data_IF_289423128802
#
_entry.id   IF_289423128802
#
_cell.length_a   1.000
_cell.length_b   1.000
_cell.length_c   1.000
_cell.angle_alpha   90.00
_cell.angle_beta   90.00
_cell.angle_gamma   90.00
#
_symmetry.space_group_name_H-M   'P 1'
#
loop_
_entity.id
_entity.type
_entity.pdbx_description
1 polymer ?
#
# COMPACT_ATOMS: atom_id res chain seq x y z
N UNK A 1 2.57 6.81 6.00
CA UNK A 1 3.65 8.31 5.77
C UNK A 1 2.80 8.97 6.20
N UNK A 2 3.79 10.38 7.01
CA UNK A 2 2.74 11.60 6.94
C UNK A 2 3.08 12.53 5.95
N UNK A 3 1.82 13.58 6.18
CA UNK A 3 2.43 14.43 4.82
C UNK A 3 3.56 15.33 4.99
N UNK A 4 3.88 15.71 5.70
CA UNK A 4 5.29 15.96 5.95
C UNK A 4 6.42 15.42 5.76
N UNK A 5 6.52 14.09 5.23
CA UNK A 5 7.26 13.08 5.11
C UNK A 5 7.22 13.21 3.58
N UNK A 6 5.93 13.70 3.01
CA UNK A 6 5.71 13.49 1.66
C UNK A 6 6.56 14.46 1.03
N UNK A 7 6.89 15.35 1.76
CA UNK A 7 7.67 16.63 0.31
C UNK A 7 8.57 16.30 -0.13
N UNK A 8 9.80 15.66 0.95
CA UNK A 8 11.51 15.69 0.44
C UNK A 8 11.22 14.35 -0.55
N UNK A 9 10.28 13.43 -0.10
CA UNK A 9 9.92 12.17 -1.46
C UNK A 9 10.10 12.69 -2.46
N UNK A 10 8.79 13.81 -2.52
CA UNK A 10 8.25 13.93 -3.98
C UNK A 10 9.06 15.33 -4.65
N UNK A 11 9.92 15.93 -3.97
CA UNK A 11 10.95 16.55 -4.28
C UNK A 11 12.42 15.73 -4.95
N UNK A 12 12.32 14.84 -4.60
CA UNK A 12 13.94 13.95 -4.80
C UNK A 12 13.19 13.41 -6.20
N UNK A 13 12.11 12.43 -6.11
CA UNK A 13 11.78 11.99 -7.76
C UNK A 13 10.81 12.76 -8.43
N UNK A 14 10.91 14.34 -8.67
CA UNK A 14 10.17 14.88 -9.51
C UNK A 14 10.00 14.21 -10.53
N UNK A 15 8.72 13.99 -11.07
CA UNK A 15 8.89 14.15 -12.39
C UNK A 15 8.60 12.56 -12.76
N UNK A 16 8.60 11.63 -11.80
CA UNK A 16 8.75 10.56 -11.48
C UNK A 16 7.55 9.77 -11.03
N UNK A 17 6.55 10.39 -9.91
CA UNK A 17 5.52 10.21 -9.65
C UNK A 17 4.37 11.00 -9.72
N UNK A 18 3.22 10.24 -10.18
CA UNK A 18 1.92 10.85 -10.25
C UNK A 18 0.98 10.38 -9.31
N UNK A 19 0.22 11.11 -8.88
CA UNK A 19 -0.68 11.05 -7.60
C UNK A 19 -1.99 10.85 -8.00
N UNK A 20 -2.89 10.27 -7.37
CA UNK A 20 -4.82 10.56 -7.58
C UNK A 20 -5.38 10.74 -5.93
N UNK A 21 -6.51 11.24 -5.80
CA UNK A 21 -7.11 11.31 -4.57
C UNK A 21 -8.12 10.03 -3.79
N UNK A 22 -7.40 8.96 -4.68
CA UNK A 22 -8.11 7.71 -4.42
C UNK A 22 -9.67 7.70 -4.28
N UNK A 23 -10.00 6.67 -3.79
CA UNK A 23 -11.59 5.87 -3.61
C UNK A 23 -12.60 6.61 -2.34
N UNK A 24 -13.30 7.24 -2.75
CA UNK A 24 -14.64 7.33 -1.77
C UNK A 24 -14.47 7.49 -0.17
N UNK A 25 -13.49 6.27 -0.32
CA UNK A 25 -12.87 5.97 1.77
C UNK A 25 -11.84 6.89 1.76
N UNK A 26 -11.06 7.49 0.82
CA UNK A 26 -10.17 8.72 0.87
C UNK A 26 -10.82 9.65 1.44
N UNK A 27 -9.36 10.48 2.19
CA UNK A 27 -9.58 11.92 2.35
C UNK A 27 -10.92 13.10 1.48
N UNK A 28 -10.44 12.89 0.78
CA UNK A 28 -10.95 13.90 -0.02
C UNK A 28 -12.66 13.64 -0.62
N UNK A 29 -12.86 12.04 -0.86
CA UNK A 29 -14.18 11.52 -0.81
C UNK A 29 -15.50 11.60 1.02
N UNK A 30 -14.35 10.85 1.62
CA UNK A 30 -14.95 10.86 3.09
C UNK A 30 -15.73 12.93 3.73
N UNK A 31 -14.24 13.56 3.28
CA UNK A 31 -14.74 15.01 3.67
C UNK A 31 -16.13 15.48 2.59
N UNK A 32 -16.28 15.19 1.54
CA UNK A 32 -16.94 15.48 0.62
C UNK A 32 -18.46 14.97 1.14
N UNK A 33 -18.41 13.82 1.01
CA UNK A 33 -20.10 13.26 1.91
C UNK A 33 -20.31 13.65 3.69
N UNK A 34 -19.28 14.26 3.89
CA UNK A 34 -19.52 14.97 5.58
C UNK A 34 -20.06 16.28 5.65
N UNK A 35 -19.22 17.08 3.94
CA UNK A 35 -19.86 18.20 3.45
C UNK A 35 -21.50 18.44 3.03
N UNK A 36 -21.67 16.81 3.08
CA UNK A 36 -23.14 17.04 2.34
C UNK A 36 -23.95 16.69 3.78
N UNK A 37 -23.82 15.71 4.37
CA UNK A 37 -24.42 15.67 5.96
C UNK A 37 -24.62 16.70 6.61
N UNK A 38 -23.40 17.99 6.94
CA UNK A 38 -23.22 18.94 7.70
C UNK A 38 -23.85 20.51 6.79
N UNK A 39 -24.26 20.38 5.53
CA UNK A 39 -25.24 21.28 5.08
C UNK A 39 -26.88 20.57 5.05
N UNK A 40 -27.23 19.40 5.12
CA UNK A 40 -28.45 18.67 5.70
C UNK A 40 -28.79 19.11 6.57
N UNK A 41 -27.57 19.19 7.60
CA UNK A 41 -27.93 19.38 9.08
C UNK A 41 -27.84 20.87 9.56
N UNK A 42 -27.60 21.59 8.36
CA UNK A 42 -27.59 23.03 8.17
C UNK A 42 -26.61 23.88 10.05
N UNK A 43 -25.21 22.62 9.61
CA UNK A 43 -24.34 22.65 10.41
C UNK A 43 -23.27 23.76 9.60
N UNK A 44 -23.33 24.86 9.79
CA UNK A 44 -22.27 26.33 9.12
C UNK A 44 -21.10 25.94 9.46
N UNK A 45 -20.79 25.56 10.90
CA UNK A 45 -19.57 25.81 11.13
C UNK A 45 -18.80 24.59 11.15
N UNK A 46 -19.21 23.33 10.86
CA UNK A 46 -18.33 21.88 10.55
C UNK A 46 -18.56 22.05 9.21
N UNK A 47 -19.66 22.47 8.37
CA UNK A 47 -19.02 22.90 6.98
C UNK A 47 -18.30 23.20 6.20
N UNK A 48 -18.35 24.98 7.06
CA UNK A 48 -16.90 25.34 6.91
C UNK A 48 -15.49 24.76 6.99
N UNK A 49 -15.31 24.20 8.38
CA UNK A 49 -14.01 23.79 8.65
C UNK A 49 -13.78 22.61 7.48
N UNK A 50 -14.80 21.25 6.76
CA UNK A 50 -14.84 20.35 6.32
C UNK A 50 -14.46 21.31 4.67
N UNK A 51 -14.96 22.46 4.87
CA UNK A 51 -14.69 22.51 3.18
C UNK A 51 -13.01 23.55 3.18
N UNK A 52 -12.39 23.90 4.28
CA UNK A 52 -10.95 24.49 4.01
C UNK A 52 -10.61 23.14 4.18
N UNK A 53 -10.85 22.16 4.93
CA UNK A 53 -10.22 20.79 4.89
C UNK A 53 -9.43 20.35 3.78
N UNK A 54 -10.94 20.36 2.76
CA UNK A 54 -10.93 19.98 1.16
C UNK A 54 -9.66 20.71 0.39
N UNK A 55 -10.07 22.21 0.51
CA UNK A 55 -9.07 23.59 0.12
C UNK A 55 -7.53 23.43 0.78
N UNK A 56 -7.13 22.78 1.37
CA UNK A 56 -5.74 22.43 2.24
C UNK A 56 -5.33 21.19 1.58
N UNK A 57 -6.02 20.32 1.56
CA UNK A 57 -5.65 19.35 0.71
C UNK A 57 -5.68 19.09 -0.41
N UNK A 58 -6.48 19.91 -1.30
CA UNK A 58 -6.41 20.01 -2.87
C UNK A 58 -5.14 21.34 -2.84
N UNK A 59 -4.58 22.26 -2.84
CA UNK A 59 -3.52 22.85 -2.59
C UNK A 59 -2.39 22.13 -2.07
N UNK A 60 -2.46 21.27 -1.02
CA UNK A 60 -0.98 21.08 -0.70
C UNK A 60 -0.79 20.18 -2.02
N UNK A 61 -1.97 19.04 -2.27
CA UNK A 61 -1.19 18.01 -3.28
C UNK A 61 -0.71 18.63 -4.81
N UNK A 62 -1.74 19.42 -5.28
CA UNK A 62 -1.70 20.12 -6.49
C UNK A 62 0.17 21.00 -6.42
N UNK A 63 0.71 21.35 -5.14
CA UNK A 63 1.52 22.25 -5.05
C UNK A 63 2.82 21.34 -5.52
N UNK A 64 2.61 20.03 -4.75
CA UNK A 64 3.64 18.64 -4.73
C UNK A 64 3.48 18.42 -5.94
N UNK A 65 2.58 18.09 -6.70
CA UNK A 65 2.44 17.47 -7.84
C UNK A 65 2.30 17.71 -9.48
N UNK A 66 1.78 19.42 -9.05
CA UNK A 66 1.32 20.06 -10.25
C UNK A 66 0.25 19.42 -11.13
N UNK A 67 0.95 19.59 -12.35
CA UNK A 67 0.11 18.54 -13.68
C UNK A 67 0.03 16.98 -13.56
N UNK A 68 0.97 16.25 -12.44
CA UNK A 68 0.98 14.60 -12.13
C UNK A 68 -0.39 14.62 -11.18
N UNK A 69 -1.20 15.22 -10.47
CA UNK A 69 -1.88 15.27 -9.39
C UNK A 69 -3.21 15.20 -10.19
N UNK A 70 -4.30 14.00 -9.98
CA UNK A 70 -5.52 14.08 -10.82
C UNK A 70 -6.71 13.63 -9.68
N UNK A 71 -7.51 14.01 -9.68
CA UNK A 71 -8.80 13.72 -9.04
C UNK A 71 -9.55 12.35 -9.33
N UNK A 72 -9.22 11.47 -8.65
CA UNK A 72 -9.86 10.34 -9.11
C UNK A 72 -11.87 10.09 -8.77
N UNK A 73 -11.91 9.31 -9.79
CA UNK A 73 -14.03 8.87 -9.30
C UNK A 73 -13.63 7.64 -9.51
N UNK A 74 -14.55 6.62 -9.01
CA UNK A 74 -14.79 5.67 -9.56
C UNK A 74 -16.58 5.15 -10.25
N UNK A 75 -16.50 4.54 -11.32
CA UNK A 75 -18.06 3.63 -11.83
C UNK A 75 -18.61 2.75 -10.96
N UNK A 76 -19.80 3.16 -10.44
CA UNK A 76 -20.59 2.69 -9.70
C UNK A 76 -21.85 3.00 -9.70
N UNK A 77 -23.20 2.56 -9.21
CA UNK A 77 -24.31 2.49 -8.90
C UNK A 77 -24.56 3.32 -8.19
N UNK A 78 -24.01 3.03 -6.89
CA UNK A 78 -24.36 3.61 -5.99
C UNK A 78 -24.38 4.87 -5.36
N UNK A 79 -25.59 5.66 -4.58
CA UNK A 79 -25.84 7.11 -4.84
C UNK A 79 -24.92 8.03 -4.20
N UNK A 80 -24.15 7.44 -3.04
CA UNK A 80 -23.28 8.18 -2.56
C UNK A 80 -21.98 8.11 -4.02
N UNK A 81 -21.44 7.38 -4.19
CA UNK A 81 -20.21 7.46 -5.02
C UNK A 81 -20.82 8.21 -6.20
N UNK A 82 -21.98 7.93 -7.11
CA UNK A 82 -22.59 9.01 -8.13
C UNK A 82 -22.07 10.53 -7.38
N UNK A 83 -22.85 11.13 -5.79
CA UNK A 83 -22.59 11.94 -5.88
C UNK A 83 -21.32 12.44 -5.81
N UNK A 84 -20.63 11.52 -4.96
CA UNK A 84 -18.73 11.75 -5.05
C UNK A 84 -18.15 12.39 -6.31
N UNK A 85 -18.60 11.74 -7.74
CA UNK A 85 -18.13 11.67 -8.52
C UNK A 85 -18.68 13.21 -8.98
N UNK A 86 -19.97 13.41 -8.82
CA UNK A 86 -20.31 14.61 -9.39
C UNK A 86 -20.06 15.78 -8.70
N UNK A 87 -19.67 15.69 -7.43
CA UNK A 87 -18.60 17.01 -6.88
C UNK A 87 -16.91 16.82 -7.28
N UNK A 88 -16.42 15.84 -7.29
CA UNK A 88 -15.02 15.75 -7.65
C UNK A 88 -14.86 16.17 -9.48
N UNK A 89 -15.66 16.20 -10.05
CA UNK A 89 -15.64 16.58 -11.50
C UNK A 89 -15.60 18.19 -11.20
N UNK A 90 -16.96 18.57 -10.65
CA UNK A 90 -16.82 20.03 -10.22
C UNK A 90 -15.26 20.70 -9.15
N UNK A 91 -14.92 20.24 -8.81
CA UNK A 91 -13.65 20.65 -8.20
C UNK A 91 -12.86 20.80 -8.63
N UNK A 92 -12.67 19.54 -9.62
CA UNK A 92 -11.67 19.45 -10.69
C UNK A 92 -11.74 21.08 -11.81
N UNK A 93 -13.18 21.21 -12.26
CA UNK A 93 -12.97 22.40 -12.95
C UNK A 93 -12.99 23.51 -12.68
N UNK A 94 -13.04 23.74 -10.96
CA UNK A 94 -12.49 24.73 -10.05
C UNK A 94 -11.75 24.82 -9.91
N UNK A 95 -10.85 24.07 -9.69
CA UNK A 95 -9.57 23.68 -9.30
C UNK A 95 -8.40 23.91 -10.48
N UNK A 96 -8.71 23.72 -11.96
CA UNK A 96 -8.01 23.35 -13.18
C UNK A 96 -6.98 21.68 -12.93
N UNK A 97 -7.66 21.33 -12.20
CA UNK A 97 -7.48 19.36 -12.09
C UNK A 97 -7.94 18.87 -12.29
N UNK A 98 -7.21 17.87 -13.52
CA UNK A 98 -7.89 16.71 -14.34
C UNK A 98 -8.56 15.62 -13.48
N UNK A 99 -9.36 15.18 -14.10
CA UNK A 99 -10.62 14.52 -13.55
C UNK A 99 -9.84 12.69 -13.95
N UNK A 100 -9.22 11.38 -13.53
CA UNK A 100 -9.71 10.65 -13.91
C UNK A 100 -10.32 9.45 -13.38
N UNK A 101 -10.49 8.46 -14.18
CA UNK A 101 -11.21 6.92 -13.55
C UNK A 101 -10.65 5.91 -13.37
N UNK A 102 -10.81 5.27 -11.98
CA UNK A 102 -9.85 4.43 -11.37
C UNK A 102 -11.14 3.43 -10.84
N UNK A 103 -11.03 2.11 -11.72
CA UNK A 103 -12.23 0.62 -11.58
C UNK A 103 -11.53 0.15 -9.71
N UNK A 104 -10.22 0.25 -9.39
CA UNK A 104 -9.91 -0.43 -8.34
C UNK A 104 -10.81 -1.92 -8.49
N UNK A 105 -10.14 -2.47 -9.08
CA UNK A 105 -10.45 -4.17 -9.32
C UNK A 105 -9.87 -4.53 -8.58
N UNK A 106 -10.61 -5.60 -7.95
CA UNK A 106 -10.35 -6.89 -6.99
C UNK A 106 -10.29 -8.05 -7.93
N UNK A 107 -11.30 -8.21 -8.40
CA UNK A 107 -11.27 -9.79 -9.39
C UNK A 107 -11.60 -9.30 -11.00
N UNK A 108 -11.58 -10.69 -11.83
CA UNK A 108 -11.48 -10.54 -13.30
C UNK A 108 -12.89 -10.14 -13.92
N UNK A 109 -13.88 -11.13 -13.85
CA UNK A 109 -14.79 -11.18 -14.13
C UNK A 109 -16.16 -10.93 -13.41
N UNK A 110 -17.25 -10.63 -13.43
CA UNK A 110 -18.72 -10.39 -12.43
C UNK A 110 -18.91 -11.52 -11.73
N UNK A 111 -18.29 -12.63 -12.58
CA UNK A 111 -18.58 -14.42 -11.97
C UNK A 111 -17.73 -14.37 -10.95
N UNK A 112 -16.52 -13.53 -10.45
CA UNK A 112 -15.66 -14.13 -9.50
C UNK A 112 -16.13 -13.29 -8.19
N UNK A 113 -16.93 -12.15 -8.12
CA UNK A 113 -17.67 -11.78 -7.10
C UNK A 113 -17.63 -12.92 -5.81
N UNK A 114 -18.19 -14.09 -6.25
CA UNK A 114 -18.51 -14.99 -5.00
C UNK A 114 -17.31 -15.57 -4.70
N UNK A 115 -16.96 -15.58 -5.48
CA UNK A 115 -15.36 -16.03 -4.72
C UNK A 115 -14.61 -14.66 -4.08
N UNK A 116 -14.26 -13.64 -4.65
CA UNK A 116 -13.74 -12.51 -3.45
C UNK A 116 -14.56 -12.06 -2.33
N UNK A 117 -16.11 -12.24 -2.28
CA UNK A 117 -16.68 -12.52 -1.50
C UNK A 117 -16.41 -13.60 -0.28
N UNK A 118 -15.93 -14.40 -0.37
CA UNK A 118 -15.41 -16.10 0.41
C UNK A 118 -14.17 -15.60 0.78
N UNK A 119 -13.49 -15.07 0.30
CA UNK A 119 -12.46 -14.59 0.57
C UNK A 119 -12.31 -13.64 1.72
N UNK A 120 -12.85 -12.31 1.69
CA UNK A 120 -12.83 -11.24 2.44
C UNK A 120 -14.00 -11.69 3.68
N UNK A 121 -14.86 -12.65 3.73
CA UNK A 121 -14.81 -13.45 5.03
C UNK A 121 -14.33 -14.38 5.59
N UNK A 122 -13.39 -14.95 5.06
CA UNK A 122 -12.23 -16.26 5.39
C UNK A 122 -11.54 -15.43 6.39
N UNK A 123 -11.79 -13.94 6.88
CA UNK A 123 -10.51 -13.25 7.76
C UNK A 123 -10.78 -12.87 8.98
N UNK A 124 -11.98 -13.04 9.99
CA UNK A 124 -12.85 -12.31 10.80
C UNK A 124 -14.28 -11.76 10.92
N UNK A 125 -15.09 -12.67 10.29
CA UNK A 125 -16.54 -11.81 10.19
C UNK A 125 -16.58 -11.60 9.33
N UNK A 126 -18.42 -11.48 9.14
CA UNK A 126 -19.02 -10.92 7.77
C UNK A 126 -18.53 -9.63 8.16
N UNK A 127 -17.69 -8.86 7.15
CA UNK A 127 -18.10 -7.58 6.66
C UNK A 127 -19.04 -7.39 5.29
N UNK A 128 -19.72 -6.46 5.91
CA UNK A 128 -21.27 -6.02 5.14
C UNK A 128 -20.33 -5.03 4.16
N UNK A 129 -19.85 -5.60 3.61
CA UNK A 129 -18.74 -4.70 1.98
C UNK A 129 -19.73 -4.93 0.81
N UNK A 130 -20.62 -5.45 0.67
CA UNK A 130 -21.18 -6.02 -0.20
C UNK A 130 -21.39 -4.76 -1.48
N UNK A 131 -21.49 -3.78 -1.32
CA UNK A 131 -22.20 -3.34 -2.20
C UNK A 131 -21.26 -2.13 -2.97
N UNK A 132 -19.82 -2.33 -1.79
CA UNK A 132 -18.78 -1.31 -2.11
C UNK A 132 -17.60 -2.18 -3.48
N UNK A 133 -17.82 -3.81 -3.59
CA UNK A 133 -17.04 -4.59 -4.63
C UNK A 133 -17.81 -5.06 -5.42
N UNK A 134 -19.73 -4.58 -6.00
CA UNK A 134 -20.43 -5.11 -6.78
C UNK A 134 -19.84 -4.55 -8.05
N UNK A 135 -18.50 -3.69 -8.01
CA UNK A 135 -18.12 -3.34 -9.54
C UNK A 135 -16.55 -2.77 -9.21
N UNK A 136 -15.90 -3.63 -8.36
CA UNK A 136 -14.40 -4.12 -8.53
C UNK A 136 -14.05 -5.14 -9.59
N UNK A 137 -14.65 -5.39 -10.54
CA UNK A 137 -14.11 -6.54 -11.65
C UNK A 137 -13.71 -5.23 -12.53
N UNK A 138 -12.27 -6.43 -13.44
CA UNK A 138 -11.77 -6.14 -14.37
C UNK A 138 -12.84 -5.14 -15.68
N UNK A 139 -13.15 -3.95 -15.43
CA UNK A 139 -14.13 -3.08 -16.62
C UNK A 139 -13.74 -3.28 -18.04
N UNK A 140 -14.38 -3.31 -19.06
CA UNK A 140 -14.31 -2.41 -20.47
C UNK A 140 -13.86 -1.01 -19.83
N UNK A 141 -14.02 -0.48 -21.06
CA UNK A 141 -14.23 0.97 -21.58
C UNK A 141 -15.74 1.60 -21.54
N UNK A 142 -16.14 0.60 -22.36
CA UNK A 142 -17.66 1.03 -22.21
C UNK A 142 -18.66 0.74 -21.15
N UNK A 143 -18.25 -0.55 -20.79
CA UNK A 143 -18.42 -0.58 -19.06
C UNK A 143 -18.77 0.34 -17.93
N UNK A 144 -17.16 1.34 -17.61
CA UNK A 144 -16.90 2.30 -17.50
C UNK A 144 -17.56 3.18 -17.65
N UNK A 145 -17.74 3.90 -19.51
CA UNK A 145 -18.83 5.08 -19.90
C UNK A 145 -20.36 4.84 -19.34
N UNK A 146 -20.65 3.86 -19.52
CA UNK A 146 -22.36 3.47 -19.12
C UNK A 146 -22.38 3.72 -17.73
N UNK A 147 -21.04 3.46 -16.94
CA UNK A 147 -21.55 4.00 -15.15
C UNK A 147 -21.08 5.25 -14.61
N UNK A 148 -20.26 5.98 -15.42
CA UNK A 148 -19.49 7.24 -14.75
C UNK A 148 -20.72 8.34 -15.63
N UNK A 149 -21.00 8.70 -16.95
CA UNK A 149 -21.70 9.29 -17.69
C UNK A 149 -23.15 10.10 -16.96
N UNK A 150 -23.70 8.84 -16.41
CA UNK A 150 -25.04 9.20 -15.61
C UNK A 150 -24.77 10.54 -14.26
N UNK A 151 -23.67 10.23 -13.70
CA UNK A 151 -23.06 11.09 -12.68
C UNK A 151 -23.11 12.99 -12.96
N UNK A 152 -22.80 12.82 -14.49
CA UNK A 152 -23.07 13.98 -15.07
C UNK A 152 -24.02 15.13 -15.71
N UNK A 153 -24.90 14.44 -15.82
CA UNK A 153 -26.35 14.87 -16.51
C UNK A 153 -27.07 15.86 -15.95
N UNK A 154 -26.79 15.92 -14.66
CA UNK A 154 -27.48 17.69 -13.59
C UNK A 154 -26.83 18.60 -13.92
N UNK A 155 -25.30 18.75 -14.55
CA UNK A 155 -24.39 19.30 -14.04
C UNK A 155 -24.97 20.67 -14.90
N UNK A 156 -24.65 21.66 -14.60
CA UNK A 156 -25.27 23.32 -15.20
C UNK A 156 -23.83 23.87 -15.63
N UNK A 157 -23.88 23.31 -16.79
CA UNK A 157 -22.45 23.25 -17.89
C UNK A 157 -23.11 22.90 -19.25
N UNK A 158 -21.82 23.48 -20.29
CA UNK A 158 -23.02 23.62 -21.57
C UNK A 158 -22.01 22.17 -22.36
N UNK A 159 -21.32 21.92 -21.82
CA UNK A 159 -20.61 19.93 -21.99
C UNK A 159 -21.99 19.10 -22.14
N UNK A 160 -22.14 18.25 -23.39
CA UNK A 160 -22.41 16.75 -22.64
C UNK A 160 -21.86 16.05 -21.79
N UNK A 161 -22.74 15.04 -21.01
CA UNK A 161 -22.02 13.97 -19.80
C UNK A 161 -21.70 13.10 -20.75
N UNK A 162 -22.07 12.64 -22.16
CA UNK A 162 -20.80 11.79 -22.74
C UNK A 162 -19.71 12.09 -23.18
N UNK A 163 -20.13 13.49 -23.21
CA UNK A 163 -17.84 14.19 -23.82
C UNK A 163 -17.36 14.35 -22.48
N UNK A 164 -18.03 14.73 -21.21
CA UNK A 164 -16.85 14.60 -20.15
C UNK A 164 -16.96 13.12 -19.61
N UNK A 165 -17.37 12.38 -19.78
CA UNK A 165 -17.31 10.71 -19.69
C UNK A 165 -15.68 10.16 -20.62
N UNK A 166 -16.05 10.57 -22.15
CA UNK A 166 -15.44 11.05 -22.57
C UNK A 166 -13.62 11.48 -21.98
N UNK A 167 -13.67 12.42 -21.64
CA UNK A 167 -12.51 13.41 -21.68
C UNK A 167 -11.76 12.73 -20.27
N UNK A 168 -12.53 12.30 -19.31
CA UNK A 168 -12.22 11.73 -18.27
C UNK A 168 -11.22 10.40 -18.16
N UNK A 169 -12.35 9.24 -18.96
CA UNK A 169 -11.19 8.25 -20.17
C UNK A 169 -9.90 8.15 -20.46
N UNK A 170 -9.66 10.06 -21.29
CA UNK A 170 -9.15 9.91 -21.75
C UNK A 170 -7.60 10.46 -21.25
N UNK A 171 -7.82 11.48 -19.99
CA UNK A 171 -7.22 12.07 -18.79
C UNK A 171 -6.30 10.22 -18.23
N UNK A 172 -7.16 9.46 -18.53
CA UNK A 172 -6.44 7.86 -17.74
C UNK A 172 -5.70 7.49 -18.49
N UNK A 173 -5.86 7.55 -20.04
CA UNK A 173 -4.64 7.17 -20.94
C UNK A 173 -3.55 8.28 -21.06
N UNK A 174 -4.24 9.55 -20.55
CA UNK A 174 -2.78 10.50 -20.51
C UNK A 174 -1.90 9.60 -19.49
N UNK A 175 -2.24 9.27 -18.07
CA UNK A 175 -1.52 8.66 -16.91
C UNK A 175 -0.93 7.50 -17.56
N UNK A 176 -1.46 6.60 -18.66
CA UNK A 176 -0.70 5.70 -18.99
C UNK A 176 0.29 5.86 -19.98
N UNK A 177 0.54 6.74 -21.13
CA UNK A 177 0.87 7.54 -21.81
C UNK A 177 2.09 8.20 -21.29
N UNK A 178 2.22 8.89 -19.26
CA UNK A 178 3.18 9.27 -18.64
C UNK A 178 3.97 8.35 -18.52
N UNK A 179 3.79 6.81 -18.49
CA UNK A 179 4.55 5.76 -17.69
C UNK A 179 5.71 5.25 -18.64
N UNK A 180 7.03 5.32 -18.85
CA UNK A 180 7.72 4.59 -19.51
C UNK A 180 7.77 3.11 -19.02
N UNK A 181 8.28 1.87 -20.14
CA UNK A 181 8.84 0.70 -20.03
C UNK A 181 9.96 0.95 -18.59
N UNK A 182 8.95 -0.25 -17.73
CA UNK A 182 10.06 -0.35 -16.85
C UNK A 182 10.55 -1.82 -16.05
N UNK A 183 11.18 -2.39 -15.46
CA UNK A 183 10.97 -3.87 -15.14
C UNK A 183 10.83 -3.43 -13.69
N UNK A 184 10.19 -4.40 -13.11
CA UNK A 184 9.87 -4.64 -11.41
C UNK A 184 11.03 -5.39 -10.81
N UNK A 185 11.60 -6.03 -11.47
CA UNK A 185 12.62 -7.12 -11.67
C UNK A 185 14.25 -6.17 -11.13
N UNK A 186 14.51 -7.16 -9.91
CA UNK A 186 15.60 -6.64 -8.90
C UNK A 186 16.45 -8.10 -8.62
N UNK A 187 17.78 -7.18 -8.44
CA UNK A 187 18.78 -9.05 -7.97
C UNK A 187 17.96 -8.55 -6.49
N UNK A 188 17.67 -10.05 -5.78
CA UNK A 188 17.33 -10.18 -4.34
C UNK A 188 18.65 -8.86 -3.38
N UNK A 189 18.47 -8.46 -2.68
CA UNK A 189 19.18 -7.40 -1.45
C UNK A 189 19.24 -8.33 -0.14
N UNK A 190 19.95 -8.81 0.16
CA UNK A 190 20.14 -9.49 1.70
C UNK A 190 20.39 -8.54 2.15
N UNK A 191 19.77 -8.33 3.13
CA UNK A 191 20.02 -6.73 4.12
C UNK A 191 21.51 -7.07 4.80
N UNK A 192 21.94 -5.74 4.93
CA UNK A 192 23.23 -6.33 5.38
C UNK A 192 23.26 -5.06 6.68
N UNK A 193 23.10 -6.05 8.01
CA UNK A 193 22.77 -5.63 9.45
C UNK A 193 24.32 -5.40 10.08
N UNK A 194 24.47 -4.07 10.58
CA UNK A 194 25.55 -3.71 11.35
C UNK A 194 25.14 -4.76 12.52
N UNK A 195 26.56 -5.50 12.65
CA UNK A 195 26.86 -6.39 13.87
C UNK A 195 27.72 -5.59 14.96
N UNK A 196 27.77 -6.18 15.83
CA UNK A 196 28.85 -5.86 17.00
C UNK A 196 29.61 -7.13 16.55
N UNK A 197 31.10 -6.44 16.11
CA UNK A 197 31.79 -7.52 15.77
C UNK A 197 32.66 -8.76 17.11
N UNK A 198 32.19 -9.99 16.92
CA UNK A 198 32.50 -10.81 17.78
C UNK A 198 34.55 -11.09 17.59
N UNK A 199 35.30 -11.00 18.43
CA UNK A 199 36.33 -11.71 18.21
C UNK A 199 36.34 -13.40 17.32
N UNK A 200 37.34 -13.58 16.43
CA UNK A 200 37.53 -15.20 16.17
C UNK A 200 37.77 -15.82 17.57
N UNK A 201 37.28 -17.02 17.64
CA UNK A 201 37.37 -17.72 19.19
C UNK A 201 36.67 -18.95 19.16
N UNK A 202 37.19 -20.27 19.28
CA UNK A 202 36.46 -21.09 19.68
C UNK A 202 36.39 -21.34 21.45
N UNK A 203 36.84 -20.17 22.57
CA UNK A 203 36.11 -20.66 23.91
C UNK A 203 34.57 -20.94 23.67
N UNK A 204 34.55 -21.86 24.58
CA UNK A 204 33.21 -22.18 24.77
C UNK A 204 33.08 -24.20 24.00
N UNK A 205 33.60 -23.98 22.69
CA UNK A 205 33.33 -24.71 21.57
C UNK A 205 34.54 -25.76 21.52
N UNK A 206 35.62 -25.67 22.45
CA UNK A 206 36.77 -26.03 22.06
C UNK A 206 37.16 -27.87 21.75
N UNK A 207 35.86 -28.10 23.32
CA UNK A 207 35.67 -29.60 23.18
C UNK A 207 34.75 -30.50 22.16
N UNK A 208 34.09 -29.50 21.49
CA UNK A 208 32.57 -29.97 20.67
C UNK A 208 33.37 -29.42 19.24
N UNK A 209 34.31 -28.73 18.56
CA UNK A 209 35.15 -28.70 17.36
C UNK A 209 35.27 -30.03 16.32
N UNK A 210 35.19 -31.07 16.83
CA UNK A 210 35.17 -32.09 16.13
C UNK A 210 33.97 -33.22 15.31
N UNK A 211 32.95 -32.39 16.38
CA UNK A 211 31.54 -33.05 16.08
C UNK A 211 30.29 -31.53 15.66
N UNK A 212 30.85 -30.35 15.38
CA UNK A 212 30.12 -29.08 14.77
C UNK A 212 31.05 -28.48 13.99
N UNK A 213 31.70 -29.26 13.32
CA UNK A 213 32.74 -28.02 11.73
C UNK A 213 32.04 -27.32 11.78
N UNK A 214 30.30 -27.03 11.09
CA UNK A 214 29.93 -25.80 10.59
C UNK A 214 30.04 -24.99 11.52
N UNK A 215 29.20 -24.96 12.43
CA UNK A 215 29.30 -24.19 13.72
C UNK A 215 31.20 -23.33 13.81
N UNK A 216 31.97 -24.36 13.98
CA UNK A 216 33.23 -23.98 14.29
C UNK A 216 34.25 -22.83 13.05
N UNK A 217 33.58 -23.59 12.60
CA UNK A 217 33.87 -22.62 10.89
C UNK A 217 33.49 -20.71 10.78
N UNK A 218 32.25 -21.34 11.27
CA UNK A 218 31.60 -19.71 11.20
C UNK A 218 31.88 -19.13 12.52
N UNK A 219 32.31 -19.20 13.78
CA UNK A 219 32.91 -18.69 14.94
C UNK A 219 34.78 -18.22 14.55
N UNK A 220 35.01 -18.93 13.33
CA UNK A 220 36.39 -18.72 12.99
C UNK A 220 36.32 -17.36 11.52
N UNK A 221 35.33 -17.30 10.84
CA UNK A 221 35.02 -16.89 9.85
C UNK A 221 35.99 -15.11 10.09
N UNK A 222 36.39 -14.89 8.78
CA UNK A 222 37.00 -13.49 8.36
C UNK A 222 35.57 -12.72 8.25
N UNK A 223 34.17 -13.08 7.96
CA UNK A 223 32.92 -12.16 8.23
C UNK A 223 32.20 -12.28 9.68
N UNK A 224 32.51 -10.86 9.83
CA UNK A 224 31.89 -10.18 11.59
C UNK A 224 30.12 -10.45 11.38
N UNK A 225 29.35 -10.99 10.28
CA UNK A 225 28.23 -11.50 10.01
C UNK A 225 28.14 -12.73 10.79
N UNK A 226 28.67 -13.15 10.33
CA UNK A 226 28.88 -14.75 10.57
C UNK A 226 29.98 -15.16 11.90
N UNK A 227 30.44 -14.73 11.98
CA UNK A 227 30.91 -14.52 14.30
C UNK A 227 29.39 -13.91 14.79
N UNK A 228 28.84 -13.15 14.49
CA UNK A 228 27.71 -12.60 14.89
C UNK A 228 26.77 -13.35 15.02
N UNK A 229 26.28 -14.38 14.31
CA UNK A 229 25.26 -14.93 13.82
C UNK A 229 25.07 -16.11 14.89
N UNK A 230 26.25 -16.42 14.52
CA UNK A 230 26.55 -17.99 15.76
C UNK A 230 26.77 -17.42 16.83
N UNK A 231 27.30 -16.50 17.67
CA UNK A 231 27.58 -16.24 18.67
C UNK A 231 25.96 -16.36 19.25
N UNK A 232 25.18 -15.26 18.63
CA UNK A 232 23.99 -14.95 18.97
C UNK A 232 22.94 -16.54 19.46
N UNK A 233 23.41 -16.99 18.47
CA UNK A 233 22.43 -18.56 18.38
C UNK A 233 22.41 -19.49 19.61
N UNK A 234 23.88 -19.20 19.55
CA UNK A 234 25.23 -20.00 21.17
C UNK A 234 24.53 -19.48 22.04
N UNK A 235 24.47 -18.27 22.51
CA UNK A 235 24.60 -17.44 23.56
C UNK A 235 22.63 -17.83 23.96
N UNK A 236 21.79 -17.31 22.64
CA UNK A 236 20.49 -17.52 23.18
C UNK A 236 20.38 -19.15 23.58
N UNK A 237 20.69 -20.19 22.87
CA UNK A 237 20.29 -21.67 23.59
C UNK A 237 21.11 -21.51 24.86
N UNK A 238 21.88 -20.96 25.29
CA UNK A 238 22.39 -21.42 26.90
C UNK A 238 21.40 -20.52 27.81
N UNK A 239 21.66 -19.79 27.36
CA UNK A 239 19.91 -18.63 28.06
C UNK A 239 19.13 -19.37 28.32
N UNK A 240 17.79 -19.86 27.36
CA UNK A 240 17.37 -21.20 27.02
C UNK A 240 17.18 -22.30 28.04
N UNK A 241 18.18 -22.26 28.40
CA UNK A 241 18.97 -24.06 29.38
C UNK A 241 18.69 -23.30 30.46
N UNK A 242 19.41 -21.78 31.07
CA UNK A 242 19.16 -21.51 31.87
C UNK A 242 18.08 -20.70 32.55
N UNK A 243 17.46 -20.55 31.63
CA UNK A 243 16.42 -20.06 32.13
C UNK A 243 15.05 -21.63 32.08
N UNK A 244 15.62 -22.54 31.83
CA UNK A 244 15.17 -23.92 32.12
C UNK A 244 14.14 -24.21 31.28
N UNK A 245 13.93 -23.08 30.13
CA UNK A 245 13.07 -23.80 29.27
C UNK A 245 13.41 -24.80 27.86
N UNK A 246 14.57 -24.90 28.16
CA UNK A 246 15.10 -26.58 27.55
C UNK A 246 16.45 -27.10 28.62
N UNK A 247 15.92 -28.32 28.85
CA UNK A 247 16.74 -29.38 29.66
C UNK A 247 18.00 -29.46 28.97
N UNK A 248 18.96 -29.78 30.03
CA UNK A 248 20.61 -29.61 30.06
C UNK A 248 20.56 -30.89 28.95
N UNK A 249 20.18 -32.05 29.38
CA UNK A 249 20.43 -32.83 28.37
C UNK A 249 20.17 -32.42 27.23
N UNK A 250 19.42 -32.19 26.54
CA UNK A 250 18.83 -31.41 25.05
C UNK A 250 19.78 -31.07 24.44
N UNK A 251 20.59 -30.25 25.15
CA UNK A 251 21.66 -29.07 24.40
C UNK A 251 22.35 -29.64 23.17
N UNK A 252 22.47 -30.98 23.12
CA UNK A 252 23.52 -31.72 22.20
C UNK A 252 22.71 -31.77 20.77
N UNK A 253 21.00 -32.08 21.32
CA UNK A 253 20.11 -32.21 20.29
C UNK A 253 20.10 -31.00 19.63
N UNK A 254 19.88 -29.56 20.18
CA UNK A 254 19.88 -28.20 19.52
C UNK A 254 20.88 -27.93 18.75
N UNK A 255 22.19 -28.33 19.38
CA UNK A 255 23.17 -28.04 19.15
C UNK A 255 24.11 -28.77 17.13
N UNK A 256 23.29 -29.97 17.32
CA UNK A 256 23.05 -30.81 16.06
C UNK A 256 22.34 -30.21 14.70
N UNK A 257 21.05 -29.60 15.85
CA UNK A 257 20.30 -29.37 14.82
C UNK A 257 20.22 -27.63 14.35
N UNK A 258 21.54 -27.16 14.78
CA UNK A 258 21.93 -26.25 14.58
C UNK A 258 22.82 -26.08 13.33
N UNK A 259 23.79 -26.86 13.47
CA UNK A 259 24.66 -27.60 12.98
C UNK A 259 24.33 -27.49 11.43
N UNK A 260 23.22 -28.24 11.06
CA UNK A 260 22.05 -28.62 9.89
C UNK A 260 21.51 -27.31 9.54
N UNK A 261 20.96 -26.70 10.40
CA UNK A 261 20.64 -25.28 9.65
C UNK A 261 21.89 -23.95 8.97
N UNK A 262 22.54 -24.08 10.28
CA UNK A 262 23.93 -23.62 9.17
C UNK A 262 24.19 -24.24 8.16
N UNK A 263 24.48 -25.41 8.10
CA UNK A 263 25.13 -25.60 6.70
C UNK A 263 24.01 -25.01 5.55
N UNK A 264 22.79 -24.79 5.94
CA UNK A 264 21.86 -24.80 4.67
C UNK A 264 21.74 -23.09 4.82
N UNK A 265 22.16 -22.46 5.70
CA UNK A 265 22.09 -21.17 5.60
C UNK A 265 24.08 -20.20 4.97
N UNK A 266 25.02 -21.35 5.38
CA UNK A 266 26.26 -20.71 4.78
C UNK A 266 26.05 -20.51 3.03
#
# INVERSE_FOLDING_TARGET
LLKSELKPIVEKYKGHLIATTACIGGELGTCLLKAVEYREQENSYELYQTLKQIDTFLTFFFFLFGEDFYLEIAPSTAADQKLVNHMIYKIGRSYEIKVEVATDSHYLTKEDRPIHKAYLNSKDGEREVDKFYEFAHLMTYDEVFELITPCFIYLDIEEQPEEIAKEILNNTLEIQNKIEDFSLERKQIIPKVEVTDYPQSLAGWFERTEKYPILCSLLMSDNPQERYWVNECYMSLLEKIYNKSISDDKLNIYLERLEIEADIIK
#
